data_IF_085162685287
#
_entry.id   IF_085162685287
#
_cell.length_a   1.000
_cell.length_b   1.000
_cell.length_c   1.000
_cell.angle_alpha   90.00
_cell.angle_beta   90.00
_cell.angle_gamma   90.00
#
_symmetry.space_group_name_H-M   'P 1'
#
loop_
_entity.id
_entity.type
_entity.pdbx_description
1 polymer ?
#
# COMPACT_ATOMS: atom_id res chain seq x y z
N UNK A 1 2.21 4.14 51.95
CA UNK A 1 3.20 3.99 51.29
C UNK A 1 3.58 3.06 50.93
N UNK A 2 3.44 2.28 49.64
CA UNK A 2 4.35 1.01 49.07
C UNK A 2 3.70 1.27 47.65
N UNK A 3 5.07 1.64 47.11
CA UNK A 3 5.28 1.15 45.87
C UNK A 3 5.73 0.40 45.04
N UNK A 4 5.33 -0.40 44.50
CA UNK A 4 5.88 -1.72 43.63
C UNK A 4 5.35 -1.65 42.11
N UNK A 5 6.89 -1.75 41.28
CA UNK A 5 6.82 -1.54 39.96
C UNK A 5 5.90 -2.33 38.81
N UNK A 6 5.54 -1.31 38.17
CA UNK A 6 5.02 -1.39 36.79
C UNK A 6 6.41 -1.76 36.08
N UNK A 7 6.38 -3.13 35.93
CA UNK A 7 7.22 -3.48 34.77
C UNK A 7 6.99 -3.04 33.72
N UNK A 8 8.16 -2.39 32.96
CA UNK A 8 8.22 -2.11 31.86
C UNK A 8 8.48 -2.92 30.72
N UNK A 9 7.62 -3.28 30.06
CA UNK A 9 7.42 -4.44 28.97
C UNK A 9 8.48 -3.45 27.77
N UNK A 10 9.11 -3.41 27.70
CA UNK A 10 9.71 -2.29 26.63
C UNK A 10 9.45 -2.87 24.93
N UNK A 11 8.69 -2.70 24.29
CA UNK A 11 8.01 -3.22 22.75
C UNK A 11 9.70 -2.63 22.04
N UNK A 12 10.15 -3.54 21.78
CA UNK A 12 11.06 -3.61 20.69
C UNK A 12 10.49 -3.27 19.29
N UNK A 13 10.97 -1.52 19.37
CA UNK A 13 10.88 -1.32 17.78
C UNK A 13 11.51 -1.77 16.60
N UNK A 14 10.90 -2.37 15.88
CA UNK A 14 11.26 -2.88 14.17
C UNK A 14 12.24 -1.69 13.71
N UNK A 15 13.38 -1.79 13.75
CA UNK A 15 14.25 -1.07 13.13
C UNK A 15 14.07 -0.34 12.04
N UNK A 16 13.38 0.84 11.70
CA UNK A 16 13.17 1.67 10.96
C UNK A 16 14.71 1.93 9.92
N UNK A 17 14.41 1.55 8.45
CA UNK A 17 15.09 2.00 7.44
C UNK A 17 15.33 3.81 7.75
N UNK A 18 16.62 3.93 7.49
CA UNK A 18 16.96 5.54 7.78
C UNK A 18 16.91 6.22 6.85
N UNK A 19 16.11 5.58 5.68
CA UNK A 19 15.35 6.77 4.42
C UNK A 19 14.49 6.94 4.54
N UNK A 20 13.29 7.23 5.89
CA UNK A 20 12.02 7.27 6.03
C UNK A 20 11.11 6.26 5.00
N UNK A 21 11.45 5.56 4.15
CA UNK A 21 10.84 4.93 3.16
C UNK A 21 10.25 3.47 3.74
N UNK A 22 9.13 2.84 3.42
CA UNK A 22 8.91 1.65 4.19
C UNK A 22 9.30 0.80 2.94
N UNK A 23 9.77 -0.57 3.16
CA UNK A 23 10.45 -1.74 2.57
C UNK A 23 9.39 -2.69 2.63
N UNK A 24 10.01 -4.29 1.89
CA UNK A 24 9.25 -4.96 2.21
C UNK A 24 9.40 -5.96 3.64
N UNK A 25 10.30 -5.74 4.19
CA UNK A 25 10.69 -6.16 5.47
C UNK A 25 9.25 -4.93 6.64
N UNK A 26 9.59 -3.90 6.05
CA UNK A 26 8.75 -3.07 7.03
C UNK A 26 6.98 -3.87 7.05
N UNK A 27 6.70 -3.83 5.97
CA UNK A 27 5.59 -4.42 4.95
C UNK A 27 4.81 -5.82 5.79
N UNK A 28 6.31 -6.75 5.81
CA UNK A 28 5.66 -8.32 6.14
C UNK A 28 5.37 -7.99 7.73
N UNK A 29 6.25 -6.91 8.48
CA UNK A 29 6.16 -7.36 9.71
C UNK A 29 4.91 -6.55 10.18
N UNK A 30 4.69 -5.62 9.63
CA UNK A 30 2.95 -4.86 9.63
C UNK A 30 1.82 -5.75 9.07
N UNK A 31 1.88 -7.12 8.13
CA UNK A 31 1.14 -8.22 8.19
C UNK A 31 1.24 -9.46 9.44
N UNK A 32 2.42 -9.72 9.76
CA UNK A 32 2.68 -10.27 10.82
C UNK A 32 1.65 -9.61 12.23
N UNK A 33 1.84 -8.45 12.53
CA UNK A 33 1.28 -7.87 13.20
C UNK A 33 0.03 -7.77 13.55
N UNK A 34 -0.66 -7.88 12.11
CA UNK A 34 -1.90 -7.43 12.00
C UNK A 34 -2.85 -8.80 12.13
N UNK A 35 -2.09 -9.78 11.32
CA UNK A 35 -2.20 -11.44 11.71
C UNK A 35 -2.46 -11.48 12.90
N UNK A 36 -1.77 -11.28 14.03
CA UNK A 36 -1.46 -11.93 15.20
C UNK A 36 -2.47 -11.59 16.60
N UNK A 37 -2.99 -10.29 15.81
CA UNK A 37 -3.69 -9.18 17.07
C UNK A 37 -5.18 -9.64 16.25
N UNK A 38 -5.12 -9.36 14.84
CA UNK A 38 -6.67 -9.40 14.13
C UNK A 38 -7.29 -10.46 13.76
N UNK A 39 -6.25 -11.54 13.04
CA UNK A 39 -6.77 -12.64 12.62
C UNK A 39 -6.32 -13.98 12.90
N UNK A 40 -5.58 -13.52 14.32
CA UNK A 40 -5.00 -14.91 15.05
C UNK A 40 -6.31 -16.66 15.20
N UNK A 41 -7.29 -16.06 14.79
CA UNK A 41 -8.37 -16.96 14.45
C UNK A 41 -8.12 -17.62 13.23
N UNK A 42 -8.05 -17.51 12.57
CA UNK A 42 -8.07 -17.82 11.11
C UNK A 42 -7.32 -19.16 10.74
N UNK A 43 -7.32 -19.80 10.04
CA UNK A 43 -6.44 -20.88 9.73
C UNK A 43 -5.32 -20.52 8.52
N UNK A 44 -3.90 -20.33 9.02
CA UNK A 44 -3.03 -20.28 7.44
C UNK A 44 -2.40 -21.67 7.36
N UNK A 45 -3.43 -22.03 6.13
CA UNK A 45 -3.35 -23.28 5.54
C UNK A 45 -2.18 -23.82 4.25
N UNK A 46 -1.83 -22.08 4.02
CA UNK A 46 -0.86 -22.44 3.25
C UNK A 46 -0.12 -20.60 3.42
N UNK A 47 1.11 -20.50 2.65
CA UNK A 47 2.37 -19.30 3.03
C UNK A 47 1.43 -18.53 2.48
N UNK A 48 0.96 -17.37 3.19
CA UNK A 48 0.91 -15.65 2.84
C UNK A 48 1.77 -15.01 2.62
N UNK A 49 2.15 -14.11 1.57
CA UNK A 49 3.34 -13.13 1.24
C UNK A 49 2.66 -11.92 0.74
N UNK A 50 3.27 -10.99 1.20
CA UNK A 50 2.96 -9.66 0.80
C UNK A 50 4.09 -8.82 0.49
N UNK A 51 4.00 -8.38 -0.89
CA UNK A 51 4.94 -7.51 -1.23
C UNK A 51 4.40 -6.23 -1.83
N UNK A 52 4.89 -5.21 -2.58
CA UNK A 52 5.03 -3.98 -2.85
C UNK A 52 4.89 -4.35 -4.86
N UNK A 53 3.65 -3.71 -5.32
CA UNK A 53 3.72 -4.01 -6.33
C UNK A 53 3.98 -2.85 -7.24
N UNK A 54 2.82 -2.43 -8.12
CA UNK A 54 3.05 -1.44 -9.29
C UNK A 54 2.15 -0.11 -8.94
N UNK A 55 2.44 0.62 -9.22
CA UNK A 55 1.45 2.33 -8.75
C UNK A 55 0.37 1.76 -9.06
N UNK A 56 -0.35 2.35 -8.71
CA UNK A 56 -2.18 1.89 -9.07
C UNK A 56 -2.79 3.16 -8.79
N UNK A 57 -4.27 3.81 -9.98
CA UNK A 57 -4.55 5.19 -9.70
C UNK A 57 -5.78 4.55 -8.55
N UNK A 58 -6.58 3.41 -8.62
CA UNK A 58 -7.68 2.69 -8.42
C UNK A 58 -7.68 1.52 -7.57
N UNK A 59 -6.62 0.69 -7.43
CA UNK A 59 -6.45 -0.37 -6.45
C UNK A 59 -5.18 -0.23 -5.50
N UNK A 60 -5.52 -0.52 -4.55
CA UNK A 60 -4.99 -0.47 -3.38
C UNK A 60 -4.48 -1.33 -2.70
N UNK A 61 -4.71 -2.59 -2.74
CA UNK A 61 -4.63 -3.89 -2.79
C UNK A 61 -5.14 -4.87 -3.23
N UNK A 62 -4.51 -6.06 -3.59
CA UNK A 62 -5.26 -7.28 -3.92
C UNK A 62 -4.41 -8.30 -3.65
N UNK A 63 -5.27 -9.47 -3.47
CA UNK A 63 -4.57 -10.76 -2.94
C UNK A 63 -4.82 -11.72 -4.06
N UNK A 64 -4.05 -12.60 -4.37
CA UNK A 64 -4.18 -13.63 -5.58
C UNK A 64 -3.60 -14.94 -4.51
N UNK A 65 -3.73 -16.12 -5.23
CA UNK A 65 -2.60 -17.33 -5.49
C UNK A 65 -1.76 -17.18 -6.35
N UNK A 66 -0.21 -17.71 -5.64
CA UNK A 66 0.83 -17.27 -7.14
C UNK A 66 0.45 -18.46 -7.76
N UNK A 67 0.36 -17.85 -9.28
CA UNK A 67 0.51 -19.17 -10.26
C UNK A 67 1.22 -20.30 -10.64
N UNK A 68 2.30 -19.98 -10.27
CA UNK A 68 3.44 -20.93 -9.79
C UNK A 68 3.60 -21.97 -9.22
N UNK A 69 2.89 -21.14 -7.59
CA UNK A 69 2.66 -22.40 -6.37
C UNK A 69 1.33 -21.69 -6.16
N UNK A 70 0.46 -22.81 -6.10
CA UNK A 70 -1.15 -22.52 -5.75
C UNK A 70 -1.29 -22.72 -3.95
N UNK A 71 0.40 -23.13 -3.61
CA UNK A 71 -0.19 -23.23 -2.08
C UNK A 71 1.09 -21.79 -1.35
N UNK A 72 0.88 -20.78 -2.19
CA UNK A 72 0.98 -19.42 -1.98
C UNK A 72 0.25 -18.65 -2.18
N UNK A 73 -0.53 -17.43 -1.33
CA UNK A 73 -1.29 -16.35 -1.72
C UNK A 73 -0.70 -15.24 -0.95
N UNK A 74 -0.53 -14.72 -2.41
CA UNK A 74 0.41 -12.89 -2.44
C UNK A 74 -0.83 -12.20 -2.50
N UNK A 75 -0.72 -11.54 -1.11
CA UNK A 75 -1.08 -9.79 -1.25
C UNK A 75 -0.17 -8.79 -1.61
N UNK A 76 -0.81 -7.94 -2.63
CA UNK A 76 0.04 -7.06 -3.29
C UNK A 76 -0.35 -5.39 -2.94
N UNK A 77 0.36 -4.99 -2.64
CA UNK A 77 0.17 -3.65 -2.09
C UNK A 77 0.31 -2.52 -2.89
N UNK A 78 -0.17 -1.42 -3.55
CA UNK A 78 0.09 -0.20 -4.27
C UNK A 78 1.42 0.00 -3.47
N UNK A 79 2.61 0.47 -4.38
CA UNK A 79 3.42 0.56 -3.98
C UNK A 79 3.78 2.45 -3.87
N UNK A 80 2.55 3.38 -4.16
CA UNK A 80 2.38 4.54 -3.78
C UNK A 80 2.51 4.07 -2.19
N UNK A 81 2.30 3.23 -1.55
CA UNK A 81 2.09 3.03 -0.06
C UNK A 81 3.70 2.74 0.92
N UNK A 82 4.54 2.86 -0.29
CA UNK A 82 5.78 3.20 0.19
C UNK A 82 6.28 4.66 0.68
N UNK A 83 5.89 5.58 0.52
CA UNK A 83 5.79 6.62 0.48
C UNK A 83 4.99 7.27 2.45
N UNK A 84 5.92 7.67 3.17
CA UNK A 84 5.51 7.76 4.06
C UNK A 84 4.12 8.91 4.20
N UNK A 85 4.35 10.04 3.29
CA UNK A 85 3.01 10.39 3.36
C UNK A 85 1.61 9.96 2.97
N UNK A 86 1.90 8.60 2.94
CA UNK A 86 0.26 8.10 3.43
C UNK A 86 0.39 7.26 4.28
N UNK A 87 -0.83 7.79 5.36
CA UNK A 87 -0.91 7.25 6.92
C UNK A 87 -0.57 5.38 7.08
N UNK A 88 -0.02 5.79 7.81
CA UNK A 88 -0.21 3.50 7.78
C UNK A 88 -1.12 3.08 8.41
N UNK A 89 -2.27 4.04 9.07
CA UNK A 89 -3.39 3.54 9.06
C UNK A 89 -3.85 2.98 7.85
N UNK A 90 -3.95 4.02 6.66
CA UNK A 90 -4.18 3.39 5.13
C UNK A 90 -3.57 1.95 4.68
N UNK A 91 -2.46 1.57 5.18
CA UNK A 91 -1.59 0.32 4.78
C UNK A 91 -2.05 -0.58 5.30
N UNK A 92 -2.72 -0.53 6.86
CA UNK A 92 -2.84 -1.21 7.90
C UNK A 92 -4.96 -1.72 7.00
N UNK A 93 -5.28 -0.65 7.39
CA UNK A 93 -6.45 -0.86 7.04
C UNK A 93 -6.74 -1.44 5.10
N UNK A 94 -5.72 -1.44 4.38
CA UNK A 94 -5.88 -2.17 3.33
C UNK A 94 -5.16 -3.65 3.53
N UNK A 95 -4.30 -4.04 4.24
CA UNK A 95 -3.87 -5.38 4.46
C UNK A 95 -5.14 -6.31 5.17
N UNK A 96 -6.05 -5.33 6.27
CA UNK A 96 -6.89 -6.26 6.72
C UNK A 96 -7.92 -6.42 5.50
N UNK A 97 -7.90 -5.70 4.64
CA UNK A 97 -8.89 -6.14 3.54
C UNK A 97 -8.64 -7.16 2.94
N UNK A 98 -7.46 -7.37 2.64
CA UNK A 98 -6.31 -8.12 1.67
C UNK A 98 -7.09 -10.11 2.61
N UNK A 99 -7.01 -9.69 4.13
CA UNK A 99 -6.81 -10.81 4.88
C UNK A 99 -8.56 -11.16 5.26
N UNK A 100 -9.37 -10.01 4.93
CA UNK A 100 -10.95 -10.36 5.06
C UNK A 100 -11.19 -11.57 3.93
N UNK A 101 -11.02 -11.10 2.33
CA UNK A 101 -10.99 -11.72 1.63
C UNK A 101 -10.02 -13.02 1.87
N UNK A 102 -9.01 -13.21 2.49
CA UNK A 102 -8.10 -14.57 3.11
C UNK A 102 -9.37 -15.31 3.63
N UNK A 103 -9.75 -14.71 4.74
CA UNK A 103 -10.46 -15.51 5.87
C UNK A 103 -11.94 -16.10 5.20
N UNK A 104 -12.35 -15.35 4.28
CA UNK A 104 -13.76 -15.56 3.63
C UNK A 104 -13.41 -16.65 2.44
N UNK A 105 -12.15 -17.18 2.24
CA UNK A 105 -12.21 -18.43 1.66
C UNK A 105 -11.45 -17.69 -0.13
N UNK A 106 -11.31 -16.31 -0.56
CA UNK A 106 -11.15 -15.64 -1.74
C UNK A 106 -9.48 -15.93 -2.02
N UNK A 107 -8.73 -16.47 -2.56
CA UNK A 107 -7.45 -16.29 -3.24
C UNK A 107 -6.72 -17.40 -1.91
N UNK A 108 -7.24 -18.01 -1.52
CA UNK A 108 -7.26 -19.00 -0.23
C UNK A 108 -7.32 -20.60 -0.43
N UNK A 109 -7.02 -21.26 -0.13
CA UNK A 109 -7.64 -22.94 -0.14
C UNK A 109 -8.83 -22.99 0.80
N UNK A 110 -9.28 -22.11 1.74
CA UNK A 110 -10.57 -22.25 2.64
C UNK A 110 -11.27 -22.34 1.86
N UNK A 111 -12.63 -22.71 2.69
CA UNK A 111 -13.49 -22.98 1.85
C UNK A 111 -14.54 -21.42 2.29
N UNK A 112 -15.67 -21.04 0.65
CA UNK A 112 -15.80 -19.98 0.49
C UNK A 112 -16.74 -19.28 1.14
N UNK A 113 -16.59 -18.50 2.24
CA UNK A 113 -17.86 -18.39 2.89
C UNK A 113 -19.36 -17.84 2.01
N UNK A 114 -18.99 -17.05 0.72
CA UNK A 114 -19.69 -16.45 0.00
C UNK A 114 -19.69 -16.46 -1.10
N UNK A 115 -20.47 -16.16 -1.97
CA UNK A 115 -20.65 -16.52 -3.68
C UNK A 115 -19.56 -15.27 -4.10
N UNK A 116 -20.02 -13.60 -3.29
CA UNK A 116 -19.06 -12.77 -3.44
C UNK A 116 -18.35 -12.13 -2.90
N UNK A 117 -17.29 -11.62 -2.80
CA UNK A 117 -16.34 -10.97 -1.66
C UNK A 117 -16.82 -10.16 -0.90
N UNK A 118 -18.09 -8.70 -1.79
CA UNK A 118 -18.40 -8.40 -0.39
C UNK A 118 -19.44 -7.72 -0.82
N UNK A 119 -20.02 -8.87 -0.78
CA UNK A 119 -22.10 -8.71 -0.93
C UNK A 119 -22.55 -8.45 0.85
N UNK A 120 -23.57 -8.03 0.49
CA UNK A 120 -24.32 -7.76 1.87
C UNK A 120 -23.63 -7.44 2.67
N UNK A 121 -22.28 -6.12 2.41
CA UNK A 121 -21.70 -5.48 3.43
C UNK A 121 -20.53 -6.26 4.44
N UNK A 122 -20.29 -6.94 4.32
CA UNK A 122 -19.43 -8.53 4.94
C UNK A 122 -18.14 -8.01 5.16
N UNK A 123 -17.79 -6.90 4.44
CA UNK A 123 -16.14 -6.61 4.84
C UNK A 123 -16.67 -5.41 5.95
N UNK A 124 -17.54 -5.01 6.17
CA UNK A 124 -17.70 -3.89 7.00
C UNK A 124 -18.05 -4.89 8.43
N UNK A 125 -18.85 -5.74 8.48
CA UNK A 125 -18.92 -6.94 9.53
C UNK A 125 -17.87 -7.19 9.90
N UNK A 126 -16.84 -7.33 9.14
CA UNK A 126 -15.82 -8.09 9.30
C UNK A 126 -14.69 -7.53 9.97
N UNK A 127 -14.92 -6.27 9.70
CA UNK A 127 -14.10 -5.22 10.46
C UNK A 127 -14.58 -4.75 12.02
N UNK A 128 -15.71 -5.28 12.06
CA UNK A 128 -16.61 -4.44 13.55
C UNK A 128 -16.75 -5.73 14.36
N UNK A 129 -16.72 -6.83 14.15
CA UNK A 129 -16.60 -8.07 14.27
C UNK A 129 -15.42 -8.65 15.20
N UNK A 130 -14.33 -7.73 14.58
CA UNK A 130 -12.92 -8.10 14.98
C UNK A 130 -12.54 -6.72 15.41
N UNK A 131 -13.23 -5.75 15.89
CA UNK A 131 -13.07 -4.09 16.52
C UNK A 131 -12.00 -3.67 15.58
N UNK A 132 -12.18 -3.50 14.66
CA UNK A 132 -11.37 -2.71 13.96
C UNK A 132 -12.61 -1.73 12.64
N UNK A 133 -13.80 -1.35 13.27
CA UNK A 133 -14.76 -0.17 13.00
C UNK A 133 -14.14 0.98 12.53
N UNK A 134 -13.57 1.31 13.45
CA UNK A 134 -13.01 2.68 13.18
C UNK A 134 -12.24 2.55 12.19
N UNK A 135 -11.17 2.18 12.16
CA UNK A 135 -9.71 2.02 11.51
C UNK A 135 -10.71 2.06 9.69
N UNK A 136 -11.31 0.86 9.78
CA UNK A 136 -12.29 0.83 8.14
C UNK A 136 -12.80 2.40 7.96
N UNK A 137 -13.62 2.89 9.15
CA UNK A 137 -14.14 4.47 8.74
C UNK A 137 -13.24 5.77 8.83
N UNK A 138 -12.33 5.24 8.79
CA UNK A 138 -10.98 6.16 8.86
C UNK A 138 -10.11 6.05 7.46
N UNK A 139 -10.22 5.03 6.83
CA UNK A 139 -9.61 4.45 6.02
C UNK A 139 -10.05 5.32 4.52
N UNK A 140 -12.14 4.95 4.79
CA UNK A 140 -12.68 5.77 3.54
C UNK A 140 -12.94 6.76 4.12
N UNK A 141 -12.87 7.79 4.67
CA UNK A 141 -12.84 9.38 4.67
C UNK A 141 -11.61 9.50 4.34
N UNK A 142 -10.62 9.36 4.95
CA UNK A 142 -9.45 9.84 4.07
C UNK A 142 -9.21 9.59 2.85
N UNK A 143 -9.52 8.11 1.86
CA UNK A 143 -9.51 8.00 1.03
C UNK A 143 -10.13 9.01 0.19
N UNK A 144 -11.40 9.31 0.45
CA UNK A 144 -12.24 10.26 0.22
C UNK A 144 -12.29 11.48 -0.31
N UNK A 145 -11.22 11.91 1.02
CA UNK A 145 -10.31 13.43 1.11
C UNK A 145 -9.44 13.60 -0.22
N UNK A 146 -8.37 12.48 0.52
CA UNK A 146 -6.84 13.17 -0.27
C UNK A 146 -6.53 12.38 -0.94
N UNK A 147 -7.37 10.98 -1.53
CA UNK A 147 -6.54 10.23 -2.41
C UNK A 147 -6.59 10.99 -3.85
N UNK A 148 -7.78 11.72 -4.21
CA UNK A 148 -7.45 12.32 -5.42
C UNK A 148 -6.39 13.40 -5.84
N UNK A 149 -5.71 13.83 -4.36
CA UNK A 149 -4.88 14.37 -4.68
C UNK A 149 -3.50 13.90 -4.66
N UNK A 150 -3.45 12.25 -3.94
CA UNK A 150 -2.04 11.81 -3.66
C UNK A 150 -2.30 11.25 -5.89
N UNK A 151 -3.17 10.70 -6.36
CA UNK A 151 -3.34 10.35 -7.47
C UNK A 151 -2.83 11.07 -8.47
N UNK A 152 -3.54 12.78 -8.17
CA UNK A 152 -2.99 14.16 -9.05
C UNK A 152 -1.73 13.97 -9.10
N UNK A 153 -1.34 14.25 -8.52
CA UNK A 153 0.17 14.34 -7.91
C UNK A 153 1.34 13.40 -8.39
N UNK A 154 1.11 12.05 -7.93
CA UNK A 154 1.69 11.05 -8.33
C UNK A 154 1.65 10.23 -10.04
N UNK A 155 0.41 10.84 -10.67
CA UNK A 155 0.20 10.36 -11.83
C UNK A 155 0.63 12.16 -13.14
N UNK A 156 0.47 13.20 -13.00
CA UNK A 156 0.47 14.11 -13.28
C UNK A 156 0.98 13.82 -14.71
N UNK A 157 0.97 14.50 -15.76
CA UNK A 157 2.12 14.25 -16.56
C UNK A 157 3.36 15.09 -16.78
N UNK A 158 4.10 13.64 -17.27
CA UNK A 158 5.36 14.36 -16.74
C UNK A 158 5.89 15.42 -18.17
N UNK A 159 6.85 16.92 -17.49
CA UNK A 159 6.89 17.69 -18.76
C UNK A 159 7.69 17.36 -19.78
N UNK A 160 7.48 16.97 -21.18
CA UNK A 160 8.52 16.69 -21.92
C UNK A 160 9.73 16.89 -22.13
N UNK A 161 10.46 16.44 -21.82
CA UNK A 161 12.46 16.65 -21.87
C UNK A 161 12.05 17.33 -23.36
N UNK A 162 12.92 18.58 -23.54
CA UNK A 162 13.21 19.35 -24.56
C UNK A 162 13.81 18.17 -25.55
N UNK A 163 13.58 18.06 -26.34
CA UNK A 163 14.39 16.96 -27.59
C UNK A 163 15.88 17.66 -27.22
N UNK A 164 16.63 16.49 -27.35
CA UNK A 164 17.93 16.80 -27.64
C UNK A 164 18.08 16.96 -28.87
N UNK A 165 18.79 18.38 -29.53
CA UNK A 165 17.86 18.62 -30.55
C UNK A 165 17.36 20.42 -30.91
N UNK A 166 17.40 20.81 -29.73
CA UNK A 166 17.18 22.32 -29.60
C UNK A 166 18.38 22.99 -29.42
N UNK A 167 19.44 22.97 -29.98
CA UNK A 167 20.18 23.73 -29.52
C UNK A 167 19.81 25.10 -30.23
N UNK A 168 20.40 26.35 -29.44
CA UNK A 168 20.13 27.68 -28.98
C UNK A 168 19.84 27.88 -30.90
N UNK A 169 18.51 28.83 -30.90
CA UNK A 169 18.71 29.50 -31.96
C UNK A 169 19.74 30.11 -32.81
N UNK A 170 19.78 29.90 -34.01
CA UNK A 170 21.44 30.65 -34.74
C UNK A 170 20.81 31.80 -34.81
N UNK A 171 21.73 32.68 -34.06
CA UNK A 171 21.71 34.08 -33.49
C UNK A 171 22.29 34.40 -35.37
N UNK A 172 21.75 34.75 -35.98
CA UNK A 172 22.07 35.51 -37.49
C UNK A 172 22.79 36.52 -36.94
N UNK A 173 24.35 36.22 -36.91
CA UNK A 173 25.15 37.45 -37.17
C UNK A 173 24.68 38.43 -38.15
N UNK A 174 24.71 39.99 -38.40
CA UNK A 174 24.58 40.35 -39.78
C UNK A 174 25.86 40.61 -40.38
N UNK A 175 25.75 39.87 -41.66
CA UNK A 175 26.98 40.02 -42.32
C UNK A 175 27.43 41.69 -42.22
N UNK A 176 28.76 41.14 -42.14
CA UNK A 176 29.48 42.89 -42.01
C UNK A 176 29.68 43.20 -43.52
N UNK A 177 29.33 44.45 -43.59
CA UNK A 177 29.46 45.35 -45.10
C UNK A 177 30.70 45.24 -46.09
N UNK A 178 31.45 44.62 -45.16
CA UNK A 178 33.26 44.38 -45.74
C UNK A 178 33.22 43.28 -46.94
N UNK A 179 32.48 42.56 -46.88
CA UNK A 179 32.22 40.80 -47.27
C UNK A 179 31.62 41.35 -48.85
N UNK A 180 31.74 42.46 -49.77
CA UNK A 180 31.49 42.31 -51.40
C UNK A 180 31.53 42.84 -52.07
N UNK A 181 32.68 43.18 -52.87
CA UNK A 181 33.53 43.46 -54.14
C UNK A 181 32.89 42.86 -55.49
#
# INVERSE_FOLDING_TARGET
>A
MMMSDASQLSLSQPSGNSDGKRDEAWLQSLLDEIWDQSFGDVPQVNDVRIIFGRRAKRRLGSISLDPADPRVSIITMNSLFKSTDIPEFIVRATIVHELTHYAHGFNSPLARAQAHPHAGGVMRREYEERGLLQLYLDQKRWLKINWPAVVAREFAPRPRRPARGSSAASVKLPKPWWLGG
#
